data_IF_773558686770
#
_entry.id   IF_773558686770
#
_cell.length_a   1.000
_cell.length_b   1.000
_cell.length_c   1.000
_cell.angle_alpha   90.00
_cell.angle_beta   90.00
_cell.angle_gamma   90.00
#
_symmetry.space_group_name_H-M   'P 1'
#
loop_
_entity.id
_entity.type
_entity.pdbx_description
1 polymer ?
#
# COMPACT_ATOMS: atom_id res chain seq x y z
N UNK A 1 52.40 17.51 20.51
CA UNK A 1 51.58 16.83 21.28
C UNK A 1 51.32 15.62 21.65
N UNK A 2 51.98 14.83 22.47
CA UNK A 2 51.91 13.06 22.17
C UNK A 2 50.45 12.92 23.23
N UNK A 3 49.34 12.39 22.75
CA UNK A 3 47.99 12.01 23.35
C UNK A 3 48.25 10.68 23.66
N UNK A 4 48.32 10.48 24.80
CA UNK A 4 48.53 9.06 25.79
C UNK A 4 47.65 8.45 25.10
N UNK A 5 47.85 6.65 25.03
CA UNK A 5 47.20 5.33 24.62
C UNK A 5 45.69 5.54 25.13
N UNK A 6 46.05 5.56 26.61
CA UNK A 6 44.98 5.85 27.37
C UNK A 6 43.30 6.80 26.60
N UNK A 7 44.02 7.85 26.54
CA UNK A 7 43.23 9.11 25.84
C UNK A 7 41.80 8.75 24.45
N UNK A 8 43.08 8.21 23.64
CA UNK A 8 43.02 7.45 22.10
C UNK A 8 41.74 6.21 22.47
N UNK A 9 42.03 5.71 23.77
CA UNK A 9 41.17 4.33 23.92
C UNK A 9 39.89 4.79 24.80
N UNK A 10 39.76 5.66 25.37
CA UNK A 10 38.73 6.46 26.13
C UNK A 10 37.38 7.35 24.91
N UNK A 11 38.47 7.98 23.86
CA UNK A 11 37.68 8.75 22.95
C UNK A 11 37.05 7.97 21.89
N UNK A 12 38.08 6.64 21.44
CA UNK A 12 37.17 5.02 20.55
C UNK A 12 36.14 4.95 21.29
N UNK A 13 36.18 4.72 22.82
CA UNK A 13 35.32 3.83 23.71
C UNK A 13 33.93 4.75 23.69
N UNK A 14 34.09 6.12 23.74
CA UNK A 14 33.04 7.15 23.59
C UNK A 14 32.22 7.20 22.34
N UNK A 15 32.86 6.94 21.33
CA UNK A 15 32.87 7.14 20.01
C UNK A 15 32.33 5.66 19.67
N UNK A 16 32.48 4.69 20.10
CA UNK A 16 31.63 3.41 19.73
C UNK A 16 30.29 3.42 20.69
N UNK A 17 30.21 3.80 21.84
CA UNK A 17 29.23 4.20 23.29
C UNK A 17 28.18 4.61 22.47
N UNK A 18 28.32 6.15 21.55
CA UNK A 18 27.65 7.03 20.75
C UNK A 18 26.67 6.03 19.52
N UNK A 19 27.67 4.92 18.58
CA UNK A 19 27.05 4.12 17.78
C UNK A 19 25.77 3.21 18.08
N UNK A 20 26.21 2.97 19.69
CA UNK A 20 25.23 1.95 20.09
C UNK A 20 23.73 2.54 20.31
N UNK A 21 24.04 3.63 20.71
CA UNK A 21 22.88 4.60 21.15
C UNK A 21 21.52 5.22 19.91
N UNK A 22 21.90 4.99 18.83
CA UNK A 22 21.06 4.78 17.62
C UNK A 22 19.63 4.32 17.73
N UNK A 23 19.23 4.59 18.55
CA UNK A 23 17.19 4.14 18.37
C UNK A 23 17.47 3.38 16.95
N UNK A 24 16.91 2.14 16.59
CA UNK A 24 15.98 1.58 15.58
C UNK A 24 14.78 2.38 15.90
N UNK A 25 14.88 3.91 14.98
CA UNK A 25 13.60 4.29 14.46
C UNK A 25 13.47 3.53 13.30
N UNK A 26 12.08 3.36 13.19
CA UNK A 26 12.06 3.06 12.13
C UNK A 26 11.68 3.19 11.17
N UNK A 27 12.60 2.94 9.89
CA UNK A 27 12.09 3.84 8.43
C UNK A 27 10.64 3.29 8.13
N UNK A 28 10.15 3.88 7.02
CA UNK A 28 8.77 2.54 6.62
C UNK A 28 9.64 1.65 6.42
N UNK A 29 8.96 0.44 6.68
CA UNK A 29 9.26 -0.95 6.68
C UNK A 29 9.89 -1.47 5.52
N UNK A 30 9.58 -1.00 4.20
CA UNK A 30 9.36 -1.70 2.84
C UNK A 30 10.11 -0.52 2.30
N UNK A 31 11.25 0.43 2.70
CA UNK A 31 11.86 1.38 2.61
C UNK A 31 11.10 2.94 2.01
N UNK A 32 11.84 3.52 1.54
CA UNK A 32 11.69 5.51 1.86
C UNK A 32 11.28 5.73 0.11
N UNK A 33 11.30 5.03 -0.59
CA UNK A 33 10.47 4.73 -2.02
C UNK A 33 9.53 4.57 -2.37
N UNK A 34 8.76 3.44 -1.25
CA UNK A 34 7.57 2.49 -1.44
C UNK A 34 6.20 3.08 -1.63
N UNK A 35 4.94 2.86 -2.08
CA UNK A 35 3.70 3.20 -2.26
C UNK A 35 3.36 1.75 -2.26
N UNK A 36 2.65 1.87 -0.90
CA UNK A 36 1.68 0.72 -0.14
C UNK A 36 0.04 1.10 -0.83
N UNK A 37 -0.39 -0.23 -0.98
CA UNK A 37 -2.40 0.15 -1.15
C UNK A 37 -2.72 -1.15 -0.78
N UNK A 38 -3.79 -0.65 -0.17
CA UNK A 38 -5.09 -1.84 0.86
C UNK A 38 -6.35 -1.48 0.51
N UNK A 39 -7.24 -2.27 0.20
CA UNK A 39 -8.32 -2.37 -0.36
C UNK A 39 -8.96 -3.53 0.58
N UNK A 40 -10.11 -3.13 1.24
CA UNK A 40 -11.13 -4.07 1.63
C UNK A 40 -12.45 -3.57 1.25
N UNK A 41 -13.35 -4.90 0.59
CA UNK A 41 -14.34 -5.40 -0.41
C UNK A 41 -15.43 -5.62 0.87
N UNK A 42 -16.42 -4.98 1.44
CA UNK A 42 -17.51 -5.21 2.50
C UNK A 42 -19.01 -5.79 1.24
N UNK A 43 -19.21 -6.77 1.13
CA UNK A 43 -20.54 -7.19 -0.04
C UNK A 43 -21.51 -6.78 0.92
N UNK A 44 -22.07 -5.87 0.77
CA UNK A 44 -23.73 -5.84 1.27
C UNK A 44 -24.68 -6.19 0.16
N UNK A 45 -26.06 -6.44 0.96
CA UNK A 45 -26.71 -7.00 -0.06
C UNK A 45 -27.34 -6.18 -1.60
N UNK A 46 -27.04 -4.51 -1.10
CA UNK A 46 -27.14 -3.55 -2.84
C UNK A 46 -25.85 -2.96 -3.04
N UNK A 47 -25.09 -3.56 -2.47
CA UNK A 47 -23.79 -2.39 -2.93
C UNK A 47 -22.40 -3.29 -2.21
N UNK A 48 -21.75 -2.90 -2.84
CA UNK A 48 -20.13 -2.93 -2.54
C UNK A 48 -19.33 -2.00 -1.72
N UNK A 49 -19.38 -2.16 -0.35
CA UNK A 49 -18.53 -0.38 0.59
C UNK A 49 -17.08 -1.65 0.22
N UNK A 50 -15.99 0.20 0.05
CA UNK A 50 -14.53 0.19 -0.34
C UNK A 50 -13.71 0.61 0.47
N UNK A 51 -13.26 -0.20 1.81
CA UNK A 51 -11.87 0.99 1.79
C UNK A 51 -10.74 0.92 1.40
N UNK A 52 -10.30 1.87 0.97
CA UNK A 52 -9.19 2.31 -0.29
C UNK A 52 -8.02 2.88 0.74
N UNK A 53 -6.75 2.54 0.68
CA UNK A 53 -5.65 3.34 1.63
C UNK A 53 -4.47 3.24 0.54
N UNK A 54 -4.09 4.49 0.32
CA UNK A 54 -2.52 4.70 0.25
C UNK A 54 -1.78 4.94 1.25
N UNK A 55 -0.83 4.51 1.43
CA UNK A 55 0.44 4.64 2.11
C UNK A 55 1.76 4.69 1.86
N UNK A 56 2.22 6.23 1.59
CA UNK A 56 3.13 6.61 0.72
C UNK A 56 4.57 6.84 1.70
N UNK A 57 5.60 6.40 1.56
CA UNK A 57 6.79 6.94 2.54
C UNK A 57 7.87 7.66 2.07
N UNK A 58 8.65 8.31 2.77
CA UNK A 58 9.16 9.81 3.13
C UNK A 58 9.39 10.36 1.96
N UNK A 59 9.78 9.74 1.02
CA UNK A 59 10.42 10.34 -0.87
C UNK A 59 8.99 10.42 -1.57
N UNK A 60 8.13 9.57 -1.48
CA UNK A 60 7.25 9.76 -2.47
C UNK A 60 6.00 11.01 -1.36
N UNK A 61 6.09 11.07 -0.38
CA UNK A 61 5.47 12.00 0.01
C UNK A 61 5.81 13.77 0.37
N UNK A 62 7.28 13.41 0.11
CA UNK A 62 8.20 14.57 -0.71
C UNK A 62 7.30 15.35 -1.27
N UNK A 63 7.46 14.44 -2.86
CA UNK A 63 7.26 14.93 -3.80
C UNK A 63 5.61 15.40 -3.85
N UNK A 64 4.69 14.42 -3.34
CA UNK A 64 3.09 14.98 -3.27
C UNK A 64 2.85 16.26 -2.30
N UNK A 65 3.77 17.08 -1.24
CA UNK A 65 3.75 17.66 -0.80
C UNK A 65 4.33 19.06 -1.50
N UNK A 66 5.05 18.94 -2.31
CA UNK A 66 5.46 19.97 -3.31
C UNK A 66 3.89 20.41 -4.79
N UNK A 67 3.61 19.19 -4.44
CA UNK A 67 2.09 19.87 -5.33
C UNK A 67 1.04 20.42 -4.47
N UNK A 68 0.90 19.87 -3.26
CA UNK A 68 0.14 20.13 -2.25
C UNK A 68 0.22 21.80 -1.56
N UNK A 69 1.55 22.01 -1.63
CA UNK A 69 1.64 23.79 -0.97
C UNK A 69 1.98 24.58 -2.53
N UNK A 70 0.56 24.66 -2.65
CA UNK A 70 0.25 25.86 -3.90
C UNK A 70 0.95 27.22 -3.46
N UNK A 71 0.78 27.68 -2.10
CA UNK A 71 0.95 28.93 -1.83
C UNK A 71 2.66 29.21 -1.78
N UNK A 72 3.63 27.62 -1.60
CA UNK A 72 4.88 27.93 -1.19
C UNK A 72 5.27 28.40 -0.20
N UNK A 73 4.97 28.69 0.99
CA UNK A 73 4.70 28.89 2.32
C UNK A 73 5.49 27.41 3.00
N UNK A 74 5.86 26.38 2.74
CA UNK A 74 6.68 25.35 3.17
C UNK A 74 6.08 24.42 4.26
N UNK A 75 4.52 24.97 4.08
CA UNK A 75 3.34 24.05 4.71
C UNK A 75 2.41 23.30 4.19
N UNK A 76 1.76 22.91 4.72
CA UNK A 76 0.45 22.38 4.27
C UNK A 76 -0.53 22.36 5.55
N UNK A 77 -2.22 23.48 4.83
CA UNK A 77 -2.86 24.15 5.02
C UNK A 77 -4.17 22.93 5.24
N UNK A 78 -5.36 23.29 6.09
CA UNK A 78 -6.00 22.28 6.24
C UNK A 78 -7.19 22.50 4.32
N UNK A 79 -7.06 23.70 4.26
CA UNK A 79 -7.71 24.07 2.74
C UNK A 79 -6.93 23.07 1.65
N UNK A 80 -5.50 23.31 1.57
CA UNK A 80 -4.41 22.70 0.66
C UNK A 80 -4.69 21.55 0.57
N UNK A 81 -4.64 20.79 1.85
CA UNK A 81 -5.00 19.27 2.14
C UNK A 81 -6.18 18.71 1.69
N UNK A 82 -7.45 19.32 1.69
CA UNK A 82 -8.89 19.12 1.46
C UNK A 82 -8.74 19.17 -0.38
N UNK A 83 -7.85 20.44 -1.05
CA UNK A 83 -8.33 20.24 -2.31
C UNK A 83 -7.03 18.79 -3.17
N UNK A 84 -6.49 19.03 -2.43
CA UNK A 84 -5.46 17.64 -2.58
C UNK A 84 -6.31 16.33 -2.59
N UNK A 85 -6.97 16.21 -1.49
CA UNK A 85 -6.88 15.07 -1.20
C UNK A 85 -8.50 14.58 -2.06
N UNK A 86 -9.66 15.60 -2.10
CA UNK A 86 -10.42 15.91 -2.99
C UNK A 86 -10.36 15.30 -4.35
N UNK A 87 -9.07 16.05 -5.23
CA UNK A 87 -8.36 15.76 -6.41
C UNK A 87 -7.98 14.50 -6.61
N UNK A 88 -6.87 13.84 -5.77
CA UNK A 88 -6.52 12.97 -5.70
C UNK A 88 -7.45 11.52 -5.82
N UNK A 89 -8.52 11.41 -4.31
CA UNK A 89 -9.48 10.43 -4.41
C UNK A 89 -10.64 10.60 -5.98
N UNK A 90 -10.70 11.27 -6.42
CA UNK A 90 -11.49 11.62 -7.40
C UNK A 90 -10.32 10.62 -9.08
N UNK A 91 -9.24 10.75 -8.57
CA UNK A 91 -7.94 9.91 -10.02
C UNK A 91 -7.94 8.72 -9.46
N UNK A 92 -7.62 8.25 -8.21
CA UNK A 92 -7.76 7.19 -7.70
C UNK A 92 -8.82 5.80 -7.81
N UNK A 93 -9.75 6.44 -7.58
CA UNK A 93 -11.46 5.53 -8.13
C UNK A 93 -11.70 5.69 -9.46
N UNK A 94 -10.97 6.29 -10.25
CA UNK A 94 -10.87 6.24 -12.01
C UNK A 94 -9.89 5.32 -11.88
N UNK A 95 -9.18 4.35 -11.63
CA UNK A 95 -8.77 3.45 -12.10
C UNK A 95 -8.82 1.99 -10.87
N UNK A 96 -9.54 2.05 -9.96
CA UNK A 96 -10.63 1.38 -9.27
C UNK A 96 -11.43 0.42 -10.38
N UNK A 97 -11.52 -0.99 -10.88
CA UNK A 97 -12.64 -1.42 -11.61
C UNK A 97 -12.88 -2.39 -10.98
N UNK A 98 -14.29 -2.32 -10.64
CA UNK A 98 -15.18 -3.63 -10.00
C UNK A 98 -16.19 -3.88 -11.36
N UNK A 99 -16.32 -4.73 -11.84
CA UNK A 99 -17.45 -5.81 -12.26
C UNK A 99 -18.12 -6.89 -11.93
N UNK A 100 -19.54 -6.87 -11.87
CA UNK A 100 -20.56 -7.51 -11.52
C UNK A 100 -21.04 -8.44 -12.60
N UNK A 101 -20.92 -10.02 -12.41
CA UNK A 101 -21.52 -10.35 -13.93
C UNK A 101 -20.63 -9.76 -15.33
N UNK A 102 -19.96 -9.51 -15.43
CA UNK A 102 -19.00 -9.13 -16.29
C UNK A 102 -19.46 -7.31 -16.70
N UNK A 103 -20.21 -7.22 -16.03
CA UNK A 103 -20.95 -5.12 -16.17
C UNK A 103 -20.28 -4.81 -15.17
N UNK A 104 -19.80 -3.33 -16.10
CA UNK A 104 -18.94 -2.52 -15.07
C UNK A 104 -19.87 -1.90 -14.18
N UNK A 105 -19.17 -1.73 -12.90
CA UNK A 105 -20.01 -0.73 -11.45
C UNK A 105 -19.26 0.22 -11.27
N UNK A 106 -20.06 1.37 -11.10
CA UNK A 106 -18.75 2.16 -11.35
C UNK A 106 -18.68 2.32 -9.41
N UNK A 107 -17.28 2.54 -9.05
CA UNK A 107 -16.87 3.10 -7.55
C UNK A 107 -17.10 4.67 -7.62
N UNK A 108 -18.43 5.38 -6.31
CA UNK A 108 -18.86 6.15 -6.34
C UNK A 108 -17.84 6.54 -4.87
N UNK A 109 -16.97 7.70 -4.80
CA UNK A 109 -16.87 8.71 -3.58
C UNK A 109 -17.84 8.58 -2.69
N UNK A 110 -17.35 8.46 -1.63
CA UNK A 110 -18.39 8.65 -0.65
C UNK A 110 -17.47 9.30 0.82
N UNK A 111 -16.07 9.37 1.03
CA UNK A 111 -15.31 10.17 1.63
C UNK A 111 -13.96 10.21 1.28
N UNK A 112 -13.00 11.04 1.47
CA UNK A 112 -11.37 11.22 1.76
C UNK A 112 -11.43 12.02 2.82
N UNK A 113 -9.82 11.42 3.18
CA UNK A 113 -8.98 12.12 4.06
C UNK A 113 -7.54 11.81 3.47
N UNK A 114 -6.77 12.77 3.50
CA UNK A 114 -5.34 12.91 3.90
C UNK A 114 -4.59 13.11 5.40
N UNK A 115 -3.62 12.61 5.60
CA UNK A 115 -2.82 12.55 6.79
C UNK A 115 -1.21 12.56 6.67
N UNK A 116 -0.56 13.21 7.45
CA UNK A 116 0.95 13.07 7.12
C UNK A 116 1.57 12.80 8.57
N UNK A 117 1.38 11.54 9.33
CA UNK A 117 2.29 10.77 9.89
C UNK A 117 3.73 10.78 10.01
N UNK A 118 4.59 10.96 11.23
CA UNK A 118 5.50 10.99 11.48
C UNK A 118 6.51 9.46 10.66
N UNK A 119 7.45 9.14 9.71
CA UNK A 119 8.38 8.46 9.60
C UNK A 119 9.62 8.99 9.97
N UNK A 120 10.77 8.24 9.20
CA UNK A 120 11.66 8.52 10.00
C UNK A 120 12.75 9.46 10.04
N UNK A 121 13.15 10.26 11.22
CA UNK A 121 13.72 11.38 11.34
C UNK A 121 12.77 12.22 11.79
N UNK A 122 11.21 12.15 11.80
CA UNK A 122 10.50 13.32 11.59
C UNK A 122 10.31 13.45 10.43
N UNK A 123 10.50 12.89 9.00
CA UNK A 123 10.24 13.19 8.01
C UNK A 123 9.00 13.04 8.27
N UNK A 124 7.88 13.50 6.79
CA UNK A 124 6.12 13.15 7.04
C UNK A 124 6.25 11.88 5.74
N UNK A 125 5.41 10.90 6.56
CA UNK A 125 4.70 10.02 5.36
C UNK A 125 3.61 10.70 4.73
N UNK A 126 2.91 9.80 3.76
CA UNK A 126 1.30 10.40 3.42
C UNK A 126 0.55 9.06 3.62
N UNK A 127 -0.70 9.24 4.44
CA UNK A 127 -1.82 8.57 4.13
C UNK A 127 -2.89 9.15 3.80
N UNK A 128 -2.98 8.32 2.37
CA UNK A 128 -4.62 9.10 2.18
C UNK A 128 -5.86 7.83 2.21
N UNK A 129 -6.99 8.28 2.69
CA UNK A 129 -8.04 7.01 2.79
C UNK A 129 -9.59 7.18 2.36
N UNK A 130 -9.53 6.82 1.50
CA UNK A 130 -11.14 6.78 0.56
C UNK A 130 -11.63 5.80 1.25
N UNK A 131 -13.17 6.17 1.41
CA UNK A 131 -14.41 5.64 1.44
C UNK A 131 -15.36 5.47 -0.17
N UNK A 132 -15.64 4.11 -0.62
CA UNK A 132 -16.42 4.24 -1.73
C UNK A 132 -17.82 3.99 -2.10
N UNK A 133 -18.65 3.25 -2.73
CA UNK A 133 -19.44 2.45 -2.45
C UNK A 133 -19.51 2.10 -4.34
N UNK A 134 -20.26 1.32 -4.59
CA UNK A 134 -20.64 0.22 -5.75
C UNK A 134 -22.07 -0.37 -5.46
N UNK A 135 -23.01 0.41 -6.45
CA UNK A 135 -23.98 -0.48 -6.73
C UNK A 135 -24.40 -1.49 -7.41
N UNK A 136 -24.57 -2.44 -6.40
CA UNK A 136 -24.70 -4.21 -6.83
C UNK A 136 -26.10 -3.83 -7.68
N UNK A 137 -25.97 -4.38 -9.20
CA UNK A 137 -26.96 -4.92 -10.41
C UNK A 137 -28.20 -5.81 -9.36
N UNK A 138 -29.36 -5.62 -9.49
CA UNK A 138 -30.47 -6.70 -9.01
C UNK A 138 -30.31 -7.88 -9.88
N UNK A 139 -30.13 -8.93 -8.69
CA UNK A 139 -30.28 -10.23 -9.41
C UNK A 139 -31.19 -11.49 -8.64
N UNK A 140 -31.70 -12.53 -9.13
CA UNK A 140 -32.49 -13.25 -8.27
C UNK A 140 -31.33 -14.67 -8.54
N UNK A 141 -29.99 -14.46 -8.49
CA UNK A 141 -28.92 -15.31 -8.81
C UNK A 141 -27.06 -15.05 -7.82
N UNK A 142 -26.47 -15.69 -8.13
CA UNK A 142 -25.04 -15.84 -7.52
C UNK A 142 -24.88 -14.27 -8.48
N UNK A 143 -24.06 -13.57 -7.58
CA UNK A 143 -23.14 -12.41 -8.36
C UNK A 143 -22.01 -12.60 -8.33
N UNK A 144 -21.23 -12.70 -9.05
CA UNK A 144 -19.88 -12.89 -9.92
C UNK A 144 -19.37 -11.69 -9.95
N UNK A 145 -18.65 -11.35 -8.98
CA UNK A 145 -17.57 -9.87 -8.76
C UNK A 145 -16.29 -10.08 -8.96
N UNK A 146 -15.48 -9.02 -9.58
CA UNK A 146 -14.39 -8.88 -9.91
C UNK A 146 -14.01 -7.26 -9.75
N UNK A 147 -12.63 -7.51 -9.03
CA UNK A 147 -12.06 -6.58 -8.66
C UNK A 147 -10.96 -6.28 -9.21
N UNK A 148 -10.17 -5.37 -9.53
CA UNK A 148 -8.48 -4.72 -10.07
C UNK A 148 -8.21 -3.52 -9.93
N UNK A 149 -7.32 -3.31 -8.87
CA UNK A 149 -6.54 -2.01 -8.71
C UNK A 149 -5.50 -1.85 -9.81
N UNK A 150 -5.89 -0.64 -10.41
CA UNK A 150 -4.53 -0.31 -11.04
C UNK A 150 -4.12 1.26 -11.19
N UNK A 151 -4.15 1.30 -9.75
CA UNK A 151 -3.23 2.44 -9.31
C UNK A 151 -1.71 2.22 -8.78
N UNK A 152 -0.88 3.26 -8.97
CA UNK A 152 0.54 3.29 -9.09
C UNK A 152 1.10 1.60 -9.43
N UNK A 153 0.85 1.41 -11.06
CA UNK A 153 1.32 0.40 -11.48
C UNK A 153 2.91 -0.01 -11.35
N UNK A 154 3.46 -0.89 -11.29
CA UNK A 154 5.17 -0.99 -11.07
C UNK A 154 6.03 -0.25 -10.27
N UNK A 155 5.32 0.08 -9.20
CA UNK A 155 5.37 1.00 -8.05
C UNK A 155 6.26 0.25 -7.13
N UNK A 156 7.10 -0.05 -5.97
CA UNK A 156 7.28 -0.57 -4.64
C UNK A 156 6.32 -0.66 -3.77
N UNK A 157 6.01 -1.95 -2.67
CA UNK A 157 5.38 -1.21 -1.71
C UNK A 157 4.29 -2.65 -1.27
N UNK A 158 3.73 -2.34 -0.61
CA UNK A 158 2.62 -3.61 -0.44
C UNK A 158 1.41 -3.42 -1.17
N UNK A 159 0.68 -4.91 -1.06
CA UNK A 159 -0.35 -4.33 -1.76
C UNK A 159 -1.25 -5.66 -1.21
N UNK A 160 -2.41 -5.00 -0.84
CA UNK A 160 -3.17 -5.96 0.14
C UNK A 160 -5.01 -6.07 -0.57
N UNK A 161 -5.47 -6.78 -0.89
CA UNK A 161 -6.92 -6.96 -0.85
C UNK A 161 -7.48 -8.06 -0.02
N UNK A 162 -8.87 -7.74 0.63
CA UNK A 162 -9.68 -8.50 1.74
C UNK A 162 -10.86 -8.24 0.84
N UNK A 163 -11.72 -8.94 1.63
CA UNK A 163 -13.25 -9.53 1.14
C UNK A 163 -13.68 -10.19 1.91
N UNK A 164 -14.86 -9.24 2.56
CA UNK A 164 -15.98 -9.72 4.24
C UNK A 164 -17.25 -9.58 3.63
N UNK A 165 -18.38 -10.24 4.23
CA UNK A 165 -19.42 -10.47 3.28
C UNK A 165 -20.25 -9.74 4.91
N UNK A 166 -21.48 -8.99 4.90
CA UNK A 166 -22.02 -8.50 6.27
C UNK A 166 -22.94 -9.51 6.50
N UNK A 167 -23.85 -9.68 7.09
CA UNK A 167 -24.77 -11.05 7.85
C UNK A 167 -25.95 -10.60 6.72
N UNK A 168 -26.50 -12.23 6.19
CA UNK A 168 -27.62 -12.02 5.39
C UNK A 168 -27.22 -12.69 3.92
N UNK A 169 -25.68 -12.47 3.14
CA UNK A 169 -24.90 -12.46 2.57
C UNK A 169 -24.42 -14.44 3.02
N UNK A 170 -24.42 -14.97 1.54
CA UNK A 170 -23.31 -16.25 1.78
C UNK A 170 -22.14 -15.98 0.61
N UNK A 171 -21.54 -16.10 1.59
CA UNK A 171 -19.79 -15.57 0.34
C UNK A 171 -19.56 -17.27 0.40
N UNK A 172 -20.02 -17.35 -1.32
CA UNK A 172 -19.68 -18.96 -1.78
C UNK A 172 -18.16 -18.92 -2.46
N UNK A 173 -17.18 -18.37 -2.70
CA UNK A 173 -15.89 -17.82 -2.93
C UNK A 173 -15.25 -16.67 -2.66
N UNK A 174 -14.01 -16.99 -2.66
CA UNK A 174 -13.67 -15.63 -2.67
C UNK A 174 -11.73 -16.03 -3.37
N UNK A 175 -10.97 -15.23 -3.97
CA UNK A 175 -9.80 -15.29 -4.62
C UNK A 175 -8.56 -15.05 -2.94
N UNK A 176 -9.47 -13.97 -2.36
CA UNK A 176 -8.78 -13.44 -1.47
C UNK A 176 -8.93 -13.55 0.25
N UNK A 177 -8.44 -13.23 0.96
CA UNK A 177 -8.64 -13.61 1.94
C UNK A 177 -9.26 -12.27 2.56
N UNK A 178 -10.24 -12.86 4.65
CA UNK A 178 -11.12 -12.43 4.87
C UNK A 178 -10.44 -11.25 5.72
N UNK A 179 -9.38 -11.26 6.58
CA UNK A 179 -8.34 -10.92 7.57
C UNK A 179 -7.06 -10.22 6.66
N UNK A 180 -6.97 -8.90 6.89
CA UNK A 180 -5.75 -8.35 6.79
C UNK A 180 -4.80 -9.40 7.64
N UNK A 181 -3.54 -9.21 7.20
CA UNK A 181 -2.18 -9.14 8.11
C UNK A 181 -1.62 -7.78 7.74
N UNK A 182 -2.04 -6.51 7.48
CA UNK A 182 -1.24 -5.65 7.23
C UNK A 182 -1.41 -4.40 8.51
N UNK A 183 -2.91 -4.61 9.23
CA UNK A 183 -3.81 -3.81 9.86
C UNK A 183 -3.74 -2.26 9.22
N UNK A 184 -4.20 -2.74 7.79
CA UNK A 184 -4.46 -1.42 7.23
C UNK A 184 -3.32 -0.90 6.45
N UNK A 185 -2.24 -1.34 6.74
CA UNK A 185 -0.59 -1.06 5.96
C UNK A 185 -0.13 -0.07 7.61
N UNK A 186 -0.89 -0.53 9.01
CA UNK A 186 -0.35 0.21 10.00
C UNK A 186 1.17 -0.49 10.47
N UNK A 187 1.38 -1.91 10.10
CA UNK A 187 1.88 -2.78 10.48
C UNK A 187 1.95 -3.76 9.19
N UNK A 188 3.47 -4.66 9.55
CA UNK A 188 3.77 -5.49 8.43
C UNK A 188 4.55 -6.58 8.88
N UNK A 189 4.13 -7.49 8.41
CA UNK A 189 5.02 -8.95 8.95
C UNK A 189 6.28 -9.06 8.69
N UNK A 190 7.11 -9.49 9.60
CA UNK A 190 8.63 -8.98 9.47
C UNK A 190 9.06 -10.14 8.60
N UNK A 191 8.38 -11.55 8.27
CA UNK A 191 8.67 -12.48 7.23
C UNK A 191 8.58 -12.21 5.73
N UNK A 192 7.56 -11.04 5.59
CA UNK A 192 7.37 -10.47 4.44
C UNK A 192 7.67 -9.20 3.82
N UNK A 193 8.74 -8.45 4.51
CA UNK A 193 9.25 -7.51 3.74
C UNK A 193 10.40 -7.66 2.75
N UNK A 194 11.15 -8.73 2.73
CA UNK A 194 11.92 -8.78 1.68
C UNK A 194 11.07 -9.80 0.71
N UNK A 195 9.65 -9.73 0.44
CA UNK A 195 8.70 -9.82 -0.35
C UNK A 195 7.84 -9.93 -0.14
N UNK A 196 7.15 -8.48 -0.18
CA UNK A 196 5.79 -7.86 0.33
C UNK A 196 4.52 -8.41 -0.77
N UNK A 197 3.93 -8.58 -0.11
CA UNK A 197 2.36 -9.04 -0.62
C UNK A 197 1.86 -7.99 -1.91
N UNK A 198 1.56 -9.40 -2.96
CA UNK A 198 1.65 -8.19 -4.41
C UNK A 198 -0.39 -8.28 -4.98
N UNK A 199 -0.97 -8.65 -4.27
CA UNK A 199 -2.37 -8.64 -4.40
C UNK A 199 -3.09 -7.57 -4.62
N UNK A 200 -3.15 -7.06 -5.98
CA UNK A 200 -4.22 -6.40 -6.04
C UNK A 200 -5.20 -6.29 -7.24
N UNK A 201 -6.19 -7.64 -6.87
CA UNK A 201 -7.03 -8.63 -8.06
C UNK A 201 -8.38 -9.00 -6.82
N UNK A 202 -9.64 -9.09 -7.36
CA UNK A 202 -10.14 -9.92 -6.32
C UNK A 202 -11.02 -10.61 -6.84
N UNK A 203 -11.51 -12.14 -7.04
CA UNK A 203 -12.71 -12.41 -7.25
C UNK A 203 -13.52 -13.67 -6.66
N UNK A 204 -14.69 -13.00 -6.70
CA UNK A 204 -15.82 -13.27 -5.49
C UNK A 204 -17.00 -13.79 -5.62
N UNK A 205 -17.52 -14.99 -5.20
CA UNK A 205 -18.98 -15.11 -5.87
C UNK A 205 -19.73 -14.91 -4.56
N UNK A 206 -20.47 -14.70 -4.12
CA UNK A 206 -21.94 -14.30 -3.65
C UNK A 206 -23.35 -14.03 -3.60
N UNK A 207 -24.40 -14.36 -2.34
CA UNK A 207 -25.65 -14.28 -3.03
C UNK A 207 -26.66 -14.06 -1.81
N UNK A 208 -27.61 -13.62 -1.65
CA UNK A 208 -28.62 -13.83 -0.64
C UNK A 208 -28.69 -14.44 -0.13
N UNK A 209 -28.93 -14.79 1.27
CA UNK A 209 -29.38 -15.71 2.05
C UNK A 209 -30.52 -16.38 1.53
N UNK A 210 -30.94 -17.42 0.99
CA UNK A 210 -31.94 -18.39 0.81
C UNK A 210 -32.68 -17.96 -1.06
N UNK A 211 -31.59 -17.48 -1.74
CA UNK A 211 -31.20 -17.82 -3.40
C UNK A 211 -30.62 -18.86 -3.39
N UNK A 212 -31.34 -19.92 -4.29
CA UNK A 212 -30.93 -21.35 -4.75
C UNK A 212 -29.79 -20.86 -5.74
N UNK A 213 -28.78 -21.31 -5.32
CA UNK A 213 -27.31 -22.04 -5.51
C UNK A 213 -27.74 -23.12 -6.10
N UNK A 214 -28.06 -22.92 -7.52
CA UNK A 214 -28.02 -24.29 -8.57
C UNK A 214 -26.82 -24.21 -8.87
N UNK A 215 -26.31 -25.59 -8.21
CA UNK A 215 -25.12 -26.28 -8.59
C UNK A 215 -24.58 -26.12 -9.83
N UNK A 216 -23.66 -25.11 -9.85
CA UNK A 216 -22.86 -24.50 -11.18
C UNK A 216 -21.50 -25.42 -10.65
N UNK A 217 -21.60 -26.55 -11.42
CA UNK A 217 -20.52 -27.65 -11.90
C UNK A 217 -19.44 -27.70 -10.83
N UNK A 218 -19.74 -29.16 -9.80
CA UNK A 218 -18.76 -29.61 -9.69
C UNK A 218 -17.67 -30.04 -10.85
N UNK A 219 -16.54 -29.51 -10.74
CA UNK A 219 -15.44 -29.62 -11.26
C UNK A 219 -14.41 -28.75 -11.33
N UNK A 220 -13.46 -29.23 -10.61
CA UNK A 220 -12.34 -29.01 -10.36
C UNK A 220 -11.72 -28.26 -8.80
N UNK A 221 -11.63 -28.77 -8.05
CA UNK A 221 -10.62 -28.34 -6.63
C UNK A 221 -9.58 -27.99 -7.57
N UNK A 222 -9.81 -26.48 -7.95
CA UNK A 222 -8.20 -25.77 -8.21
C UNK A 222 -7.84 -25.64 -6.75
N UNK A 223 -6.61 -26.77 -6.68
CA UNK A 223 -5.39 -26.74 -5.70
C UNK A 223 -4.70 -25.15 -5.74
N UNK A 224 -5.12 -24.48 -4.79
CA UNK A 224 -4.33 -23.32 -4.95
C UNK A 224 -2.99 -22.90 -4.96
N UNK A 225 -2.73 -22.79 -6.43
CA UNK A 225 -1.70 -22.35 -7.12
C UNK A 225 -1.77 -21.36 -6.70
N UNK A 226 -0.63 -21.30 -5.57
CA UNK A 226 0.27 -20.00 -5.70
C UNK A 226 1.18 -19.55 -6.54
N UNK A 227 0.48 -19.17 -7.39
CA UNK A 227 0.99 -18.11 -8.17
C UNK A 227 1.80 -17.15 -7.63
N UNK A 228 2.45 -17.39 -7.49
CA UNK A 228 4.21 -17.22 -7.27
C UNK A 228 4.60 -17.03 -8.75
N UNK A 229 3.60 -15.79 -9.10
CA UNK A 229 4.85 -15.14 -10.26
C UNK A 229 6.21 -14.44 -9.63
N UNK A 230 6.93 -15.55 -9.98
CA UNK A 230 8.57 -15.77 -9.24
C UNK A 230 9.00 -14.86 -10.41
N UNK A 231 8.59 -13.20 -10.60
CA UNK A 231 9.36 -12.30 -10.78
C UNK A 231 10.46 -11.93 -9.72
N UNK A 232 10.94 -13.18 -8.89
CA UNK A 232 11.70 -13.07 -8.17
C UNK A 232 13.13 -12.30 -8.26
N UNK A 233 12.83 -11.38 -9.72
CA UNK A 233 14.13 -10.83 -10.18
C UNK A 233 13.84 -9.31 -10.81
N UNK A 234 13.23 -8.63 -10.28
CA UNK A 234 12.85 -7.32 -10.78
C UNK A 234 13.26 -6.44 -9.49
N UNK A 235 13.77 -6.46 -8.05
CA UNK A 235 14.30 -6.18 -7.55
C UNK A 235 15.94 -5.86 -7.85
N UNK A 236 16.80 -6.79 -8.56
CA UNK A 236 17.66 -6.89 -8.70
C UNK A 236 18.84 -6.07 -9.52
N UNK A 237 17.75 -5.98 -11.10
CA UNK A 237 18.33 -5.14 -12.33
C UNK A 237 17.52 -4.75 -12.87
N UNK A 238 17.93 -3.34 -13.20
CA UNK A 238 18.52 -2.79 -14.07
C UNK A 238 18.72 -1.11 -13.64
N UNK A 239 18.05 -0.45 -12.93
CA UNK A 239 17.87 0.68 -12.59
C UNK A 239 18.89 1.32 -11.53
N UNK A 240 18.77 1.04 -10.43
CA UNK A 240 19.27 1.12 -8.92
C UNK A 240 21.07 0.93 -9.22
N UNK A 241 21.44 -0.18 -9.81
CA UNK A 241 22.76 -0.50 -10.18
C UNK A 241 23.39 0.65 -10.70
N UNK A 242 22.86 1.06 -11.86
CA UNK A 242 23.15 2.07 -13.18
C UNK A 242 23.49 3.74 -12.41
N UNK A 243 22.61 3.87 -11.24
CA UNK A 243 22.90 4.76 -10.80
C UNK A 243 24.07 4.82 -9.53
N UNK A 244 23.92 3.83 -9.07
CA UNK A 244 25.25 3.83 -8.04
C UNK A 244 26.67 3.83 -8.49
N UNK A 245 26.85 3.24 -9.74
CA UNK A 245 27.82 2.75 -10.75
C UNK A 245 28.48 4.27 -11.47
N UNK A 246 27.34 5.57 -11.83
CA UNK A 246 27.22 7.02 -12.39
C UNK A 246 27.56 7.37 -11.54
N UNK A 247 27.27 7.42 -9.45
CA UNK A 247 27.54 8.15 -8.68
C UNK A 247 29.09 8.25 -8.70
N UNK A 248 29.48 6.67 -8.47
CA UNK A 248 31.06 6.57 -8.04
C UNK A 248 32.02 7.06 -8.74
N UNK A 249 31.85 6.99 -9.88
CA UNK A 249 32.75 7.16 -11.03
C UNK A 249 32.58 9.01 -11.18
N UNK A 250 31.86 9.75 -10.62
CA UNK A 250 32.22 11.42 -10.15
C UNK A 250 33.12 11.56 -9.32
N UNK A 251 34.50 12.29 -8.83
CA UNK A 251 35.57 12.14 -8.19
C UNK A 251 34.65 13.23 -7.20
N UNK A 252 33.62 13.29 -6.31
CA UNK A 252 33.25 14.15 -5.28
C UNK A 252 32.87 13.25 -4.08
N UNK A 253 31.54 11.73 -4.98
CA UNK A 253 30.87 11.34 -4.29
C UNK A 253 31.33 10.78 -2.82
N UNK A 254 32.20 10.61 -2.49
CA UNK A 254 32.42 10.52 -0.88
C UNK A 254 31.80 11.31 0.20
N UNK A 255 30.54 11.48 0.47
CA UNK A 255 30.35 12.18 2.08
C UNK A 255 28.93 11.95 1.86
N UNK A 256 27.74 11.28 2.45
CA UNK A 256 26.46 10.99 3.07
C UNK A 256 26.74 9.44 3.21
N UNK A 257 27.25 9.38 4.27
CA UNK A 257 26.54 8.12 5.28
C UNK A 257 27.31 8.26 6.21
N UNK A 258 26.57 9.35 6.95
CA UNK A 258 26.57 10.35 8.41
C UNK A 258 26.55 11.53 8.03
N UNK A 259 24.77 12.25 8.09
CA UNK A 259 24.02 12.70 8.82
C UNK A 259 23.02 12.21 9.34
#
# INVERSE_FOLDING_TARGET
MRIKRKRIFSIVAALLALLVLVPAAWAHPLGNFTISRYTHLTLQPQAVELLYIIDMAEIPTFQERQQIDINNDNGVDTAEQEAYASQQAALLAKNLSLTVNEQAVPVTLQSWTVDFPPGQGDLPTMRLELRATAVLPPTSSVWQLQFTDNNYAGRLGWQEVIVTAVDGLNLLSSSVPAQDVSDQLRSYPDDLLQSPLAVNQAQVQFAPVGVAIDELASGESVEVATAVSSNANRFSQDEFANLLTTALDQPGAIAIALV
#
